data_IF_412299317061
#
_entry.id   IF_412299317061
#
_cell.length_a   1.000
_cell.length_b   1.000
_cell.length_c   1.000
_cell.angle_alpha   90.00
_cell.angle_beta   90.00
_cell.angle_gamma   90.00
#
_symmetry.space_group_name_H-M   'P 1'
#
loop_
_entity.id
_entity.type
_entity.pdbx_description
1 polymer ?
#
# COMPACT_ATOMS: atom_id res chain seq x y z
N UNK A 1 -8.15 -15.28 2.15
CA UNK A 1 -8.41 -14.16 1.65
C UNK A 1 -6.92 -14.53 0.96
N UNK A 2 -6.77 -14.13 -0.78
CA UNK A 2 -5.60 -14.02 -1.66
C UNK A 2 -4.64 -13.03 -0.66
N UNK A 3 -3.13 -13.95 -0.31
CA UNK A 3 -2.32 -12.82 0.30
C UNK A 3 -1.97 -11.92 -0.70
N UNK A 4 -0.97 -11.00 -0.37
CA UNK A 4 -0.61 -10.10 -1.60
C UNK A 4 -0.17 -10.59 -2.54
N UNK A 5 0.09 -9.84 -3.51
CA UNK A 5 0.56 -10.51 -4.80
C UNK A 5 1.41 -9.27 -5.26
N UNK A 6 2.63 -9.59 -6.15
CA UNK A 6 3.39 -8.99 -6.87
C UNK A 6 3.78 -9.55 -8.12
N UNK A 7 3.66 -8.56 -9.00
CA UNK A 7 4.06 -9.46 -10.80
C UNK A 7 4.65 -7.96 -11.84
N UNK A 8 5.41 -8.33 -12.34
CA UNK A 8 5.93 -7.22 -13.56
C UNK A 8 4.69 -7.24 -14.07
N UNK A 9 3.90 -6.26 -15.00
CA UNK A 9 3.28 -6.11 -16.48
C UNK A 9 4.49 -6.12 -17.43
N UNK A 10 4.00 -6.77 -18.37
CA UNK A 10 3.93 -7.12 -19.27
C UNK A 10 5.58 -6.15 -20.50
N UNK A 11 5.24 -5.14 -20.11
CA UNK A 11 6.71 -4.30 -20.61
C UNK A 11 7.85 -4.39 -19.47
N UNK A 12 7.73 -5.13 -18.45
CA UNK A 12 8.89 -5.44 -17.95
C UNK A 12 9.41 -3.76 -16.81
N UNK A 13 8.78 -3.44 -16.91
CA UNK A 13 8.98 -1.59 -16.52
C UNK A 13 7.85 -1.52 -15.18
N UNK A 14 6.24 -1.82 -15.24
CA UNK A 14 6.12 -1.66 -14.22
C UNK A 14 5.41 -2.88 -13.17
N UNK A 15 5.70 -2.10 -12.02
CA UNK A 15 5.64 -3.36 -10.97
C UNK A 15 3.49 -3.61 -10.36
N UNK A 16 2.99 -4.11 -10.46
CA UNK A 16 1.50 -4.42 -10.45
C UNK A 16 1.65 -5.47 -9.02
N UNK A 17 1.16 -4.42 -7.71
CA UNK A 17 0.57 -5.14 -6.37
C UNK A 17 -1.08 -5.18 -6.25
N UNK A 18 -1.27 -6.10 -6.29
CA UNK A 18 -2.77 -6.64 -5.73
C UNK A 18 -3.15 -7.09 -4.27
N UNK A 19 -3.73 -6.50 -3.26
CA UNK A 19 -4.24 -7.39 -2.38
C UNK A 19 -5.90 -7.31 -2.10
N UNK A 20 -6.85 -8.01 -2.33
CA UNK A 20 -7.75 -7.15 -2.00
C UNK A 20 -8.44 -6.41 -3.16
N UNK A 21 -9.08 -5.13 -2.31
CA UNK A 21 -9.38 -4.03 -2.92
C UNK A 21 -8.49 -3.17 -3.55
N UNK A 22 -7.46 -3.83 -3.28
CA UNK A 22 -6.25 -2.58 -2.97
C UNK A 22 -5.28 -2.92 -4.39
N UNK A 23 -5.06 -2.11 -4.86
CA UNK A 23 -4.47 -2.05 -6.66
C UNK A 23 -3.32 -0.90 -6.65
N UNK A 24 -2.15 -1.29 -6.78
CA UNK A 24 -1.29 -0.18 -7.63
C UNK A 24 -0.21 -0.72 -8.65
N UNK A 25 -0.12 0.35 -9.53
CA UNK A 25 0.69 0.17 -10.74
C UNK A 25 1.54 1.17 -10.58
N UNK A 26 2.99 0.75 -9.82
CA UNK A 26 4.26 1.35 -9.88
C UNK A 26 5.45 1.69 -11.03
N UNK A 27 5.63 2.67 -11.59
CA UNK A 27 7.30 3.07 -12.11
C UNK A 27 7.76 3.63 -10.99
N UNK A 28 9.12 3.21 -11.28
CA UNK A 28 10.48 4.69 -10.79
C UNK A 28 11.23 4.98 -11.53
N UNK A 29 11.25 6.05 -11.40
CA UNK A 29 12.64 6.70 -12.32
C UNK A 29 13.71 7.30 -11.91
N UNK A 30 15.04 6.88 -12.23
CA UNK A 30 16.44 7.37 -11.07
C UNK A 30 17.46 6.32 -11.69
N UNK A 31 18.36 6.58 -10.36
CA UNK A 31 19.57 5.56 -10.48
C UNK A 31 19.19 4.14 -10.60
N UNK A 32 19.41 3.04 -10.81
CA UNK A 32 18.77 2.04 -11.08
C UNK A 32 18.85 1.39 -9.88
N UNK A 33 20.06 1.07 -8.73
CA UNK A 33 19.96 0.74 -7.33
C UNK A 33 18.93 1.71 -6.78
N UNK A 34 18.91 2.69 -6.64
CA UNK A 34 17.25 3.29 -5.84
C UNK A 34 16.65 2.64 -6.60
N UNK A 35 16.25 2.48 -7.93
CA UNK A 35 14.85 2.02 -8.42
C UNK A 35 14.50 0.88 -8.07
N UNK A 36 15.49 -0.14 -7.68
CA UNK A 36 15.21 -1.63 -7.40
C UNK A 36 15.04 -1.82 -6.04
N UNK A 37 15.82 -0.34 -5.01
CA UNK A 37 15.15 -0.69 -3.49
C UNK A 37 14.00 0.01 -3.50
N UNK A 38 13.54 1.03 -4.24
CA UNK A 38 12.50 1.33 -4.68
C UNK A 38 11.13 0.16 -4.45
N UNK A 39 11.45 -0.25 -5.28
CA UNK A 39 10.33 -1.82 -5.61
C UNK A 39 10.61 -2.44 -4.77
N UNK A 40 10.91 -2.97 -4.26
CA UNK A 40 11.61 -3.80 -3.03
C UNK A 40 10.80 -3.20 -1.73
N UNK A 41 11.02 -2.25 -1.62
CA UNK A 41 10.64 -1.60 -0.27
C UNK A 41 9.02 -1.19 -0.38
N UNK A 42 8.23 -1.33 -1.60
CA UNK A 42 7.07 -0.93 -2.10
C UNK A 42 6.60 -2.30 -1.79
N UNK A 43 6.84 -3.71 -2.36
CA UNK A 43 7.02 -5.20 -2.13
C UNK A 43 6.67 -5.30 -0.47
N UNK A 44 7.26 -4.90 0.36
CA UNK A 44 7.84 -4.70 1.65
C UNK A 44 6.74 -4.47 2.36
N UNK A 45 6.27 -3.31 2.15
CA UNK A 45 5.79 -2.40 2.97
C UNK A 45 3.73 -2.76 2.31
N UNK A 46 3.61 -3.27 1.15
CA UNK A 46 2.01 -4.18 0.42
C UNK A 46 1.94 -5.05 1.43
N UNK A 47 3.00 -5.50 1.81
CA UNK A 47 2.39 -6.99 2.57
C UNK A 47 1.75 -6.35 3.78
N UNK A 48 1.50 -5.50 4.95
CA UNK A 48 0.81 -5.18 5.95
C UNK A 48 -0.16 -4.45 5.32
N UNK A 49 0.12 -3.53 4.59
CA UNK A 49 -0.94 -2.65 4.36
C UNK A 49 -2.68 -3.15 4.65
N UNK A 50 -3.24 -3.82 4.09
CA UNK A 50 -4.30 -3.69 4.07
C UNK A 50 -4.75 -4.89 5.37
N UNK A 51 -3.82 -5.41 5.84
CA UNK A 51 -4.28 -5.82 7.55
C UNK A 51 -4.19 -4.80 8.61
N UNK A 52 -3.36 -4.03 8.38
CA UNK A 52 -3.46 -2.49 9.27
C UNK A 52 -4.81 -1.95 9.00
N UNK A 53 -4.71 -1.75 8.13
CA UNK A 53 -6.03 -0.93 7.50
C UNK A 53 -7.81 -1.76 8.11
N UNK A 54 -7.67 -3.05 8.10
CA UNK A 54 -8.76 -3.92 8.52
C UNK A 54 -8.76 -3.74 9.86
N UNK A 55 -7.91 -4.15 10.50
CA UNK A 55 -7.79 -3.28 12.25
C UNK A 55 -8.65 -2.17 12.60
N UNK A 56 -8.10 -1.21 12.05
CA UNK A 56 -8.61 0.42 11.81
C UNK A 56 -10.27 0.96 11.23
N UNK A 57 -10.64 -0.06 10.43
CA UNK A 57 -11.54 -0.27 9.44
C UNK A 57 -12.57 0.52 10.49
N UNK A 58 -13.13 -0.30 11.59
CA UNK A 58 -14.41 0.19 12.00
C UNK A 58 -14.89 1.57 12.55
N UNK A 59 -13.16 2.44 13.01
CA UNK A 59 -12.82 3.57 13.27
C UNK A 59 -12.89 4.70 11.71
N UNK A 60 -11.92 4.02 10.88
CA UNK A 60 -12.35 4.44 9.56
C UNK A 60 -13.53 4.67 8.66
N UNK A 61 -14.54 4.23 9.36
CA UNK A 61 -16.14 3.94 8.45
C UNK A 61 -17.18 5.13 9.24
N UNK A 62 -16.53 5.64 10.39
CA UNK A 62 -17.14 6.69 11.43
C UNK A 62 -17.33 8.01 10.51
N UNK A 63 -18.36 8.81 10.52
CA UNK A 63 -18.29 9.56 9.92
C UNK A 63 -17.15 11.04 10.10
N UNK A 64 -16.60 11.95 9.16
CA UNK A 64 -15.21 12.58 9.60
C UNK A 64 -15.70 13.66 10.45
N UNK A 65 -14.72 14.07 11.55
CA UNK A 65 -15.47 14.66 12.46
C UNK A 65 -14.06 15.65 12.54
N UNK A 66 -14.16 17.47 13.25
CA UNK A 66 -13.04 17.93 13.38
C UNK A 66 -11.99 17.59 14.01
N UNK A 67 -12.28 16.79 15.16
CA UNK A 67 -11.23 16.29 16.20
C UNK A 67 -10.81 14.76 15.38
N UNK A 68 -9.31 15.34 15.42
CA UNK A 68 -8.28 13.67 14.87
C UNK A 68 -9.09 12.41 15.59
N UNK A 69 -8.86 11.71 15.08
CA UNK A 69 -8.86 10.01 15.27
C UNK A 69 -7.31 9.88 15.68
N UNK A 70 -7.36 8.79 16.66
CA UNK A 70 -6.07 8.12 17.25
C UNK A 70 -5.76 7.25 16.39
N UNK A 71 -5.38 7.28 14.92
CA UNK A 71 -4.98 6.09 14.00
C UNK A 71 -3.93 5.38 14.75
N UNK A 72 -3.51 4.12 14.56
CA UNK A 72 -2.10 4.13 14.82
C UNK A 72 -1.41 3.75 13.83
N UNK A 73 -1.99 3.76 12.54
CA UNK A 73 -1.62 2.83 11.72
C UNK A 73 -1.29 4.21 10.76
N UNK A 74 0.06 4.27 9.71
CA UNK A 74 0.77 5.53 9.08
C UNK A 74 -0.05 5.63 8.31
N UNK A 75 -1.40 4.54 7.39
CA UNK A 75 -1.88 4.66 6.37
C UNK A 75 -3.26 5.54 6.69
N UNK A 76 -4.11 4.63 7.87
CA UNK A 76 -5.26 5.40 8.25
C UNK A 76 -4.92 6.83 8.61
N UNK A 77 -3.59 7.35 9.71
CA UNK A 77 -3.45 8.70 9.89
C UNK A 77 -3.63 10.00 8.87
N UNK A 78 -3.33 9.38 7.49
CA UNK A 78 -3.46 10.29 6.53
C UNK A 78 -4.66 9.99 5.17
N UNK A 79 -5.40 9.17 5.98
CA UNK A 79 -7.04 9.16 4.89
C UNK A 79 -8.09 9.96 6.46
#
# INVERSE_FOLDING_TARGET
MTGPQAHWLADGRRLHLNHGPIDLVVETFGEEGECRAAYSQAVARFQTILAELVEELPELRRPAALRPRAFAGPTARRM
#
